data_IF_472992059981
#
_entry.id   IF_472992059981
#
_cell.length_a   1.000
_cell.length_b   1.000
_cell.length_c   1.000
_cell.angle_alpha   90.00
_cell.angle_beta   90.00
_cell.angle_gamma   90.00
#
_symmetry.space_group_name_H-M   'P 1'
#
loop_
_entity.id
_entity.type
_entity.pdbx_description
1 polymer ?
#
# COMPACT_ATOMS: atom_id res chain seq x y z
N UNK A 1 1.90 -29.79 -4.79
CA UNK A 1 3.54 -30.12 -5.63
C UNK A 1 3.69 -30.33 -6.72
N UNK A 2 3.23 -32.00 -7.45
CA UNK A 2 3.49 -31.91 -8.51
C UNK A 2 2.60 -30.92 -9.74
N UNK A 3 1.47 -30.85 -9.59
CA UNK A 3 0.59 -29.63 -10.08
C UNK A 3 1.47 -28.27 -10.56
N UNK A 4 2.02 -27.44 -9.45
CA UNK A 4 3.18 -26.54 -9.46
C UNK A 4 3.49 -26.49 -10.08
N UNK A 5 4.74 -28.08 -10.35
CA UNK A 5 5.95 -28.19 -11.17
C UNK A 5 5.60 -28.09 -12.52
N UNK A 6 4.22 -28.79 -12.83
CA UNK A 6 3.72 -28.79 -14.25
C UNK A 6 3.58 -27.16 -14.72
N UNK A 7 3.11 -26.42 -14.19
CA UNK A 7 2.75 -24.83 -14.23
C UNK A 7 4.00 -24.25 -14.37
N UNK A 8 4.69 -24.23 -13.52
CA UNK A 8 6.41 -23.74 -13.68
C UNK A 8 6.65 -24.28 -14.85
N UNK A 9 6.82 -25.24 -15.43
CA UNK A 9 7.58 -26.00 -16.50
C UNK A 9 7.30 -25.20 -17.92
N UNK A 10 5.74 -25.13 -17.89
CA UNK A 10 5.04 -24.56 -18.72
C UNK A 10 5.87 -22.62 -18.79
N UNK A 11 6.10 -22.04 -18.24
CA UNK A 11 5.89 -21.02 -17.67
C UNK A 11 7.55 -20.95 -18.62
N UNK A 12 8.09 -21.86 -18.21
CA UNK A 12 9.38 -21.69 -18.25
C UNK A 12 9.82 -22.22 -19.75
N UNK A 13 9.24 -23.16 -20.12
CA UNK A 13 9.28 -23.76 -22.17
C UNK A 13 8.81 -22.26 -22.83
N UNK A 14 7.45 -21.57 -22.05
CA UNK A 14 7.30 -20.37 -23.05
C UNK A 14 8.37 -18.96 -23.13
N UNK A 15 8.96 -19.03 -22.07
CA UNK A 15 10.25 -17.97 -21.55
C UNK A 15 9.57 -16.97 -21.23
N UNK A 16 8.55 -17.42 -20.17
CA UNK A 16 8.16 -16.29 -19.57
C UNK A 16 8.40 -16.16 -17.84
N UNK A 17 9.55 -17.03 -17.48
CA UNK A 17 10.33 -17.12 -16.80
C UNK A 17 11.53 -17.83 -16.93
N UNK A 18 12.66 -17.55 -16.49
CA UNK A 18 14.00 -18.48 -16.79
C UNK A 18 14.05 -19.71 -15.88
N UNK A 19 13.75 -19.72 -14.63
CA UNK A 19 13.40 -21.01 -13.96
C UNK A 19 12.69 -20.44 -12.87
N UNK A 20 12.43 -21.44 -11.65
CA UNK A 20 12.10 -21.78 -10.68
C UNK A 20 12.60 -22.86 -9.41
N UNK A 21 12.40 -21.99 -8.11
CA UNK A 21 13.02 -22.76 -7.17
C UNK A 21 11.74 -23.01 -5.65
N UNK A 22 12.16 -24.37 -4.85
CA UNK A 22 11.03 -23.99 -3.78
C UNK A 22 12.18 -23.69 -2.38
N UNK A 23 11.86 -22.78 -2.44
CA UNK A 23 12.30 -21.90 -0.48
C UNK A 23 11.54 -22.08 0.71
N UNK A 24 12.26 -22.00 1.53
CA UNK A 24 11.99 -22.19 3.24
C UNK A 24 11.84 -20.75 3.31
N UNK A 25 9.92 -20.83 3.60
CA UNK A 25 9.52 -19.49 4.32
C UNK A 25 9.85 -19.10 5.99
N UNK A 26 10.09 -18.12 6.04
CA UNK A 26 10.68 -17.53 7.39
C UNK A 26 9.68 -16.52 7.42
N UNK A 27 8.86 -16.76 8.04
CA UNK A 27 7.78 -15.85 8.92
C UNK A 27 8.50 -14.92 9.53
N UNK A 28 8.36 -13.41 9.31
CA UNK A 28 8.79 -12.22 10.32
C UNK A 28 7.64 -12.44 11.34
N UNK A 29 6.98 -13.37 12.11
CA UNK A 29 6.33 -13.11 13.31
C UNK A 29 6.70 -11.95 14.48
N UNK A 30 7.83 -11.39 14.38
CA UNK A 30 7.82 -10.39 15.32
C UNK A 30 7.78 -9.46 14.89
N UNK A 31 7.82 -9.04 13.49
CA UNK A 31 7.84 -7.82 12.27
C UNK A 31 6.19 -7.37 11.99
N UNK A 32 5.01 -8.55 12.59
CA UNK A 32 3.53 -8.56 12.65
C UNK A 32 2.89 -8.65 13.65
N UNK A 33 4.00 -8.94 15.17
CA UNK A 33 3.16 -8.84 16.10
C UNK A 33 2.99 -9.62 17.30
N UNK A 34 3.66 -11.17 16.59
CA UNK A 34 3.12 -12.43 17.58
C UNK A 34 2.83 -13.51 16.07
N UNK A 35 2.34 -14.30 16.31
CA UNK A 35 1.64 -15.66 16.18
C UNK A 35 0.06 -15.32 15.52
N UNK A 36 -0.67 -14.44 16.14
CA UNK A 36 -1.88 -13.85 15.95
C UNK A 36 -2.01 -12.63 14.63
N UNK A 37 -0.82 -11.65 14.82
CA UNK A 37 -0.89 -10.50 14.02
C UNK A 37 0.09 -11.44 12.44
N UNK A 38 0.81 -12.44 12.80
CA UNK A 38 1.45 -13.05 11.30
C UNK A 38 0.04 -13.92 11.03
N UNK A 39 -0.05 -14.37 11.48
CA UNK A 39 -1.67 -15.13 10.55
C UNK A 39 -2.58 -14.41 10.18
N UNK A 40 -3.36 -13.54 10.48
CA UNK A 40 -3.89 -12.24 9.95
C UNK A 40 -3.16 -11.37 9.24
N UNK A 41 -1.79 -10.92 8.94
CA UNK A 41 -1.08 -10.76 8.13
C UNK A 41 -1.01 -11.70 6.80
N UNK A 42 -0.80 -13.21 6.66
CA UNK A 42 -0.58 -13.50 5.66
C UNK A 42 -2.15 -13.68 4.91
N UNK A 43 -3.63 -14.08 6.07
CA UNK A 43 -4.76 -13.90 5.34
C UNK A 43 -5.01 -12.39 4.61
N UNK A 44 -4.35 -11.11 5.30
CA UNK A 44 -4.24 -9.71 4.98
C UNK A 44 -3.20 -9.93 2.70
N UNK A 45 -2.29 -10.77 3.24
CA UNK A 45 -1.45 -10.47 1.83
C UNK A 45 -2.11 -11.48 0.76
N UNK A 46 -2.93 -12.35 1.11
CA UNK A 46 -3.61 -13.08 -0.02
C UNK A 46 -4.65 -12.43 -0.43
N UNK A 47 -5.32 -11.60 0.09
CA UNK A 47 -6.76 -10.91 -0.51
C UNK A 47 -5.73 -9.87 -1.27
N UNK A 48 -4.39 -8.93 -0.47
CA UNK A 48 -4.10 -8.09 -1.51
C UNK A 48 -3.25 -8.61 -2.72
N UNK A 49 -2.66 -9.55 -2.65
CA UNK A 49 -1.71 -10.42 -3.82
C UNK A 49 -3.07 -10.74 -4.49
N UNK A 50 -4.12 -11.25 -4.69
CA UNK A 50 -5.30 -11.34 -5.62
C UNK A 50 -5.64 -10.13 -5.93
N UNK A 51 -5.80 -8.87 -5.48
CA UNK A 51 -6.55 -7.09 -5.92
C UNK A 51 -5.27 -7.23 -7.03
N UNK A 52 -3.97 -7.27 -6.34
CA UNK A 52 -2.92 -6.58 -7.04
C UNK A 52 -2.56 -7.31 -8.68
N UNK A 53 -2.88 -8.82 -8.47
CA UNK A 53 -3.03 -9.08 -9.85
C UNK A 53 -4.25 -8.72 -10.67
N UNK A 54 -5.17 -8.78 -9.99
CA UNK A 54 -6.54 -8.24 -11.37
C UNK A 54 -5.74 -6.69 -11.72
N UNK A 55 -5.53 -5.88 -10.84
CA UNK A 55 -5.55 -4.57 -10.94
C UNK A 55 -4.39 -4.28 -12.14
N UNK A 56 -3.09 -5.46 -11.82
CA UNK A 56 -2.30 -5.16 -13.48
C UNK A 56 -2.24 -5.76 -14.57
N UNK A 57 -3.51 -6.87 -14.15
CA UNK A 57 -4.44 -6.75 -15.61
C UNK A 57 -5.08 -6.03 -16.24
N UNK A 58 -5.94 -5.11 -15.40
CA UNK A 58 -6.76 -3.96 -16.14
C UNK A 58 -5.57 -3.42 -16.68
N UNK A 59 -4.70 -2.78 -15.97
CA UNK A 59 -3.62 -1.73 -16.26
C UNK A 59 -2.95 -2.16 -17.47
N UNK A 60 -2.43 -3.58 -17.53
CA UNK A 60 -2.02 -4.42 -18.72
C UNK A 60 -2.87 -4.36 -20.04
N UNK A 61 -4.51 -4.11 -19.68
CA UNK A 61 -5.31 -4.13 -20.88
C UNK A 61 -5.51 -2.82 -21.29
N UNK A 62 -4.95 -1.95 -20.31
CA UNK A 62 -5.41 -0.72 -20.39
C UNK A 62 -6.44 0.10 -20.26
N UNK A 63 -7.03 -0.86 -19.50
CA UNK A 63 -8.18 -0.04 -18.71
C UNK A 63 -8.42 0.58 -17.00
N UNK A 64 -7.31 1.04 -16.68
CA UNK A 64 -6.69 1.63 -15.37
C UNK A 64 -6.74 3.11 -16.02
N UNK A 65 -7.45 4.33 -15.47
CA UNK A 65 -7.26 5.39 -16.11
C UNK A 65 -6.59 6.13 -15.23
N UNK A 66 -5.79 5.26 -13.96
CA UNK A 66 -5.36 6.01 -13.04
C UNK A 66 -3.53 5.08 -13.49
N UNK A 67 -2.77 5.76 -12.74
CA UNK A 67 -1.22 5.37 -12.92
C UNK A 67 -1.16 3.97 -11.70
N UNK A 68 -0.38 2.95 -11.59
CA UNK A 68 -0.07 2.16 -10.60
C UNK A 68 0.04 3.05 -9.33
N UNK A 69 1.11 4.09 -9.27
CA UNK A 69 1.22 4.89 -8.27
C UNK A 69 -0.05 5.45 -7.36
N UNK A 70 -0.93 6.09 -8.37
CA UNK A 70 -1.85 6.75 -7.80
C UNK A 70 -3.08 5.62 -6.86
N UNK A 71 -3.02 4.70 -7.85
CA UNK A 71 -3.87 3.27 -7.34
C UNK A 71 -3.12 2.87 -5.60
N UNK A 72 -1.75 2.78 -5.65
CA UNK A 72 -0.84 2.51 -4.15
C UNK A 72 -1.15 3.78 -3.49
N UNK A 73 -1.83 4.82 -3.91
CA UNK A 73 -1.14 5.98 -3.13
C UNK A 73 -3.13 5.83 -2.21
N UNK A 74 -3.93 5.44 -3.00
CA UNK A 74 -5.25 5.77 -2.79
C UNK A 74 -5.61 4.17 -1.87
N UNK A 75 -4.98 3.19 -2.47
CA UNK A 75 -4.95 1.98 -1.50
C UNK A 75 -4.37 2.44 0.00
N UNK A 76 -3.28 2.76 -0.04
CA UNK A 76 -2.46 2.90 1.35
C UNK A 76 -3.24 3.43 2.04
N UNK A 77 -4.38 4.72 1.67
CA UNK A 77 -4.91 5.92 2.16
C UNK A 77 -6.38 4.62 2.98
N UNK A 78 -6.83 4.03 1.73
CA UNK A 78 -7.81 3.09 2.29
C UNK A 78 -7.87 2.04 2.93
N UNK A 79 -6.34 1.57 3.39
CA UNK A 79 -6.00 1.04 4.26
C UNK A 79 -5.93 1.74 5.87
N UNK A 80 -5.54 3.06 6.03
CA UNK A 80 -5.58 3.49 7.06
C UNK A 80 -7.23 4.16 7.26
N UNK A 81 -8.18 4.22 6.37
CA UNK A 81 -9.57 4.39 6.33
C UNK A 81 -9.99 2.75 7.47
N UNK A 82 -9.68 1.33 6.55
CA UNK A 82 -10.30 0.18 7.28
C UNK A 82 -9.52 -0.07 8.78
N UNK A 83 -8.60 0.56 9.17
CA UNK A 83 -7.80 0.49 10.62
C UNK A 83 -8.52 1.98 11.49
N UNK A 84 -9.26 2.79 10.77
CA UNK A 84 -9.60 3.82 11.69
C UNK A 84 -8.38 4.79 12.00
N UNK A 85 -7.59 4.69 11.36
CA UNK A 85 -6.77 6.02 11.85
C UNK A 85 -6.74 7.22 11.77
N UNK A 86 -6.95 7.89 13.09
CA UNK A 86 -6.72 9.55 13.61
C UNK A 86 -6.24 10.06 12.82
N UNK A 87 -6.27 11.14 12.79
CA UNK A 87 -5.68 11.90 11.62
C UNK A 87 -4.03 12.51 12.28
N UNK A 88 -3.84 12.31 13.65
CA UNK A 88 -2.70 11.90 13.92
C UNK A 88 -1.77 11.04 13.54
N UNK A 89 -2.79 9.59 13.68
CA UNK A 89 -2.00 8.65 13.23
C UNK A 89 -1.60 8.63 11.45
N UNK A 90 -2.68 8.94 11.13
CA UNK A 90 -2.48 9.47 9.62
C UNK A 90 -0.95 10.32 9.12
N UNK A 91 -1.04 11.30 9.77
CA UNK A 91 0.12 11.74 9.83
C UNK A 91 1.45 10.78 10.19
N UNK A 92 1.66 10.17 11.23
CA UNK A 92 2.76 9.20 11.66
C UNK A 92 2.52 8.22 10.56
N UNK A 93 1.54 7.26 9.93
CA UNK A 93 1.61 6.67 9.01
C UNK A 93 2.41 6.99 7.87
N UNK A 94 2.43 8.07 6.81
CA UNK A 94 2.43 8.65 5.88
C UNK A 94 4.14 9.12 6.02
N UNK A 95 4.79 10.14 7.27
CA UNK A 95 5.64 10.16 7.46
C UNK A 95 6.69 8.78 7.70
N UNK A 96 6.32 7.74 8.26
CA UNK A 96 6.79 6.38 8.62
C UNK A 96 7.34 5.79 7.07
N UNK A 97 6.77 6.51 6.49
CA UNK A 97 6.45 6.04 4.80
C UNK A 97 8.13 6.03 4.13
N UNK A 98 8.58 7.83 4.34
CA UNK A 98 9.34 7.81 4.26
C UNK A 98 10.60 8.06 4.72
N UNK A 99 10.72 8.06 6.30
CA UNK A 99 11.54 7.63 7.30
C UNK A 99 13.13 7.32 6.93
N UNK A 100 12.66 6.32 6.70
CA UNK A 100 13.87 5.52 6.46
C UNK A 100 15.19 6.16 5.10
N UNK A 101 14.55 7.05 4.28
CA UNK A 101 15.54 7.40 3.41
C UNK A 101 15.94 8.95 3.90
N UNK A 102 14.96 9.28 5.27
CA UNK A 102 16.13 10.54 6.14
C UNK A 102 17.05 9.69 6.79
N UNK A 103 16.36 8.89 7.69
CA UNK A 103 17.48 8.26 8.72
C UNK A 103 18.85 7.42 7.68
N UNK A 104 18.58 6.71 6.95
CA UNK A 104 19.53 5.79 5.83
C UNK A 104 20.78 7.35 5.44
N UNK A 105 20.02 8.52 5.48
CA UNK A 105 21.23 9.96 4.89
C UNK A 105 21.15 9.69 3.48
N UNK A 106 19.74 8.67 2.39
CA UNK A 106 19.68 8.87 1.40
C UNK A 106 19.14 9.84 0.42
N UNK A 107 18.72 10.46 1.37
CA UNK A 107 17.68 12.28 1.41
C UNK A 107 18.58 13.24 1.66
N UNK A 108 19.24 14.39 1.81
CA UNK A 108 19.78 15.44 1.79
C UNK A 108 18.92 16.61 2.07
N UNK A 109 19.47 17.28 2.75
CA UNK A 109 18.83 18.64 2.67
C UNK A 109 18.28 19.62 1.33
N UNK A 110 19.16 19.36 0.15
CA UNK A 110 19.28 19.38 -0.95
C UNK A 110 17.91 18.85 -1.80
N UNK A 111 18.09 17.40 -1.43
CA UNK A 111 16.92 16.94 -1.69
C UNK A 111 15.33 17.08 -1.34
N UNK A 112 15.69 17.37 -0.35
CA UNK A 112 14.30 17.44 0.25
C UNK A 112 13.25 19.13 -0.32
N UNK A 113 14.52 19.84 -0.66
CA UNK A 113 13.95 21.42 -0.86
C UNK A 113 13.58 20.69 -2.76
N UNK A 114 14.16 19.99 -3.63
CA UNK A 114 13.94 19.26 -5.07
C UNK A 114 12.35 18.84 -4.61
N UNK A 115 11.92 17.70 -3.80
CA UNK A 115 10.95 16.98 -2.93
C UNK A 115 10.28 18.29 -3.13
N UNK A 116 9.94 19.55 -2.16
CA UNK A 116 9.42 20.23 -1.48
C UNK A 116 8.83 20.91 -3.57
N UNK A 117 9.83 21.54 -4.23
CA UNK A 117 9.16 22.13 -5.18
C UNK A 117 8.16 21.61 -6.23
N UNK A 118 8.74 19.82 -5.89
CA UNK A 118 8.18 18.94 -7.09
C UNK A 118 6.34 18.84 -6.77
N UNK A 119 6.49 18.71 -4.84
CA UNK A 119 4.87 18.66 -3.70
C UNK A 119 4.38 19.87 -4.42
N UNK A 120 4.42 21.39 -4.37
CA UNK A 120 4.16 22.25 -5.17
C UNK A 120 3.64 22.14 -6.70
N UNK A 121 3.92 21.68 -7.41
CA UNK A 121 3.74 21.65 -8.23
C UNK A 121 2.57 20.14 -8.66
N UNK A 122 2.59 19.44 -8.56
CA UNK A 122 1.77 18.21 -7.96
C UNK A 122 0.76 18.52 -6.95
N UNK A 123 0.71 19.46 -6.17
CA UNK A 123 -0.13 19.64 -5.21
C UNK A 123 -1.88 19.29 -5.52
N UNK A 124 -2.24 20.78 -6.77
CA UNK A 124 -3.54 20.36 -7.25
C UNK A 124 -4.23 19.07 -7.86
N UNK A 125 -3.11 18.11 -8.44
CA UNK A 125 -3.49 16.30 -8.98
C UNK A 125 -3.37 15.83 -7.59
N UNK A 126 -2.90 15.95 -6.61
CA UNK A 126 -2.81 15.17 -5.13
C UNK A 126 -4.60 15.63 -4.54
N UNK A 127 -4.37 16.77 -4.87
CA UNK A 127 -6.11 17.67 -3.50
C UNK A 127 -7.04 16.79 -4.77
N UNK A 128 -7.22 17.10 -5.90
CA UNK A 128 -7.79 16.23 -6.97
C UNK A 128 -8.17 14.70 -6.61
N UNK A 129 -7.26 13.97 -6.28
CA UNK A 129 -7.52 12.28 -6.08
C UNK A 129 -8.09 12.25 -4.57
N UNK A 130 -7.70 13.12 -3.54
CA UNK A 130 -8.33 12.86 -2.47
C UNK A 130 -9.28 13.80 -2.24
N UNK A 131 -10.33 14.02 -3.16
CA UNK A 131 -11.56 15.34 -2.60
C UNK A 131 -13.06 14.41 -3.08
N UNK A 132 -13.27 14.70 -1.57
CA UNK A 132 -14.08 14.16 -1.12
C UNK A 132 -16.18 14.23 -1.66
N UNK A 133 -15.95 14.93 -2.82
CA UNK A 133 -16.87 14.93 -3.79
C UNK A 133 -17.18 14.29 -5.42
N UNK A 134 -15.86 13.52 -5.64
CA UNK A 134 -15.59 12.99 -6.61
C UNK A 134 -16.35 11.62 -6.20
N UNK A 135 -16.67 11.05 -7.54
CA UNK A 135 -17.45 10.14 -8.00
C UNK A 135 -16.42 8.61 -7.68
N UNK A 136 -16.81 7.73 -7.04
CA UNK A 136 -15.71 6.52 -6.83
C UNK A 136 -15.26 6.19 -7.83
N UNK A 137 -16.26 5.82 -8.98
CA UNK A 137 -15.44 5.36 -10.10
C UNK A 137 -14.21 6.27 -10.41
N UNK A 138 -14.36 7.18 -10.67
CA UNK A 138 -13.02 8.73 -11.26
C UNK A 138 -12.31 8.41 -10.20
N UNK A 139 -12.39 8.21 -9.09
CA UNK A 139 -11.62 7.88 -8.16
C UNK A 139 -10.35 7.08 -8.29
N UNK A 140 -10.99 6.27 -8.29
CA UNK A 140 -10.18 4.53 -8.65
C UNK A 140 -9.83 4.56 -9.98
N UNK A 141 -10.30 5.04 -11.26
CA UNK A 141 -9.60 5.36 -12.61
C UNK A 141 -10.60 4.32 -13.23
N UNK A 142 -11.72 4.03 -13.30
CA UNK A 142 -12.75 3.45 -13.71
C UNK A 142 -13.75 2.04 -12.70
N UNK A 143 -14.71 1.81 -13.46
CA UNK A 143 -15.56 1.26 -12.59
C UNK A 143 -15.16 -0.52 -12.62
N UNK A 144 -14.13 -0.67 -13.52
CA UNK A 144 -13.44 -1.96 -13.39
C UNK A 144 -12.76 -2.12 -12.40
N UNK A 145 -11.54 -1.03 -11.97
CA UNK A 145 -10.50 -0.89 -10.67
C UNK A 145 -11.32 -0.50 -9.40
N UNK A 146 -12.36 0.10 -9.31
CA UNK A 146 -13.42 0.45 -8.33
C UNK A 146 -14.19 -1.08 -7.95
N UNK A 147 -14.61 -1.82 -9.00
CA UNK A 147 -15.12 -3.32 -8.45
C UNK A 147 -13.97 -4.08 -7.57
N UNK A 148 -12.79 -4.02 -8.21
CA UNK A 148 -12.05 -4.92 -7.16
C UNK A 148 -11.16 -4.16 -6.08
N UNK A 149 -11.30 -3.30 -6.07
CA UNK A 149 -11.20 -2.43 -4.55
C UNK A 149 -12.45 -2.36 -3.58
N UNK A 150 -13.56 -2.22 -4.37
CA UNK A 150 -14.75 -2.48 -3.12
C UNK A 150 -14.65 -4.17 -2.95
N UNK A 151 -14.37 -4.92 -3.86
CA UNK A 151 -14.62 -6.75 -2.94
C UNK A 151 -13.15 -6.76 -2.16
N UNK A 152 -11.94 -6.06 -2.50
CA UNK A 152 -10.94 -6.14 -2.01
C UNK A 152 -11.23 -5.77 -0.73
N UNK A 153 -11.62 -4.06 -0.11
CA UNK A 153 -12.23 -3.60 0.64
C UNK A 153 -13.19 -4.11 1.59
N UNK A 154 -14.16 -5.01 1.07
CA UNK A 154 -15.00 -6.01 1.80
C UNK A 154 -14.80 -7.36 2.50
N UNK A 155 -13.60 -7.61 1.83
CA UNK A 155 -12.99 -8.75 2.68
C UNK A 155 -12.22 -8.86 3.46
N UNK A 156 -11.41 -7.38 3.44
CA UNK A 156 -10.09 -7.00 4.28
C UNK A 156 -10.55 -6.47 5.37
N UNK A 157 -11.52 -5.38 5.57
CA UNK A 157 -12.00 -5.55 6.75
C UNK A 157 -12.63 -5.77 7.87
N UNK A 158 -12.82 -7.51 8.16
CA UNK A 158 -13.07 -8.11 8.65
C UNK A 158 -11.58 -8.28 9.47
N UNK A 159 -10.59 -8.51 9.05
CA UNK A 159 -9.13 -8.94 9.01
C UNK A 159 -8.86 -7.81 9.46
N UNK A 160 -8.68 -6.43 8.68
CA UNK A 160 -8.53 -5.26 9.48
C UNK A 160 -9.01 -4.93 10.74
N UNK A 161 -10.24 -5.30 11.17
CA UNK A 161 -10.77 -5.40 12.16
C UNK A 161 -10.18 -6.08 13.35
N UNK A 162 -10.30 -7.77 13.31
CA UNK A 162 -9.19 -8.35 14.03
C UNK A 162 -7.71 -7.97 14.23
N UNK A 163 -7.11 -7.09 13.22
CA UNK A 163 -5.83 -6.72 13.64
C UNK A 163 -5.93 -5.95 14.61
N UNK A 164 -6.79 -4.72 14.59
CA UNK A 164 -6.96 -3.62 15.18
C UNK A 164 -7.40 -3.96 16.80
N UNK A 165 -8.93 -4.83 16.87
CA UNK A 165 -9.03 -5.50 18.07
C UNK A 165 -7.90 -6.20 18.84
N UNK A 166 -7.27 -7.03 17.62
CA UNK A 166 -6.08 -8.11 18.34
C UNK A 166 -4.90 -6.77 18.82
N UNK A 167 -4.39 -5.77 18.49
CA UNK A 167 -3.70 -4.49 18.76
C UNK A 167 -3.79 -4.02 20.47
N UNK A 168 -5.09 -3.57 20.30
CA UNK A 168 -6.42 -2.99 21.44
C UNK A 168 -6.10 -3.60 22.93
N UNK A 169 -6.52 -4.97 22.62
CA UNK A 169 -6.35 -6.52 23.26
C UNK A 169 -4.68 -6.41 24.29
N UNK A 170 -3.56 -6.10 23.36
CA UNK A 170 -2.47 -6.15 23.13
C UNK A 170 -2.28 -7.80 22.85
N UNK A 171 -2.94 -8.37 22.12
CA UNK A 171 -2.64 -10.09 21.82
C UNK A 171 -1.51 -9.38 20.42
N UNK A 172 -1.82 -8.03 19.68
CA UNK A 172 -0.60 -7.86 18.80
C UNK A 172 -0.18 -6.91 19.04
N UNK A 173 1.57 -7.37 19.43
CA UNK A 173 2.31 -6.09 20.01
C UNK A 173 2.99 -5.32 19.35
N UNK A 174 2.68 -5.36 18.02
CA UNK A 174 3.32 -4.22 17.14
C UNK A 174 2.76 -3.27 17.18
N UNK A 175 3.76 -2.00 17.00
CA UNK A 175 2.31 -0.25 16.47
C UNK A 175 1.92 -0.51 15.52
N UNK A 176 0.39 -0.15 15.81
CA UNK A 176 -0.48 0.02 14.89
C UNK A 176 -0.07 0.33 13.28
N UNK A 177 0.78 1.67 13.33
CA UNK A 177 1.15 2.27 12.16
C UNK A 177 2.11 1.90 11.14
N UNK A 178 3.24 0.90 12.40
CA UNK A 178 3.93 -0.06 11.90
C UNK A 178 3.20 -0.80 11.07
N UNK A 179 2.31 -1.60 11.54
CA UNK A 179 1.65 -2.75 11.37
C UNK A 179 1.00 -2.39 9.56
N UNK A 180 0.02 -1.25 9.79
CA UNK A 180 -0.44 -0.27 8.64
C UNK A 180 0.47 -0.17 7.33
N UNK A 181 1.86 0.40 7.77
CA UNK A 181 2.70 0.58 6.72
C UNK A 181 3.38 -0.76 6.30
N UNK A 182 3.68 -1.54 7.03
CA UNK A 182 4.18 -2.80 6.43
C UNK A 182 3.00 -3.57 5.64
N UNK A 183 2.02 -3.40 5.68
CA UNK A 183 0.43 -3.92 4.66
C UNK A 183 0.85 -2.64 3.57
N UNK A 184 0.55 -1.53 3.50
CA UNK A 184 0.58 -0.35 2.40
C UNK A 184 1.80 -0.83 1.82
N UNK A 185 2.88 -1.11 2.35
CA UNK A 185 4.09 -1.67 1.35
C UNK A 185 4.28 -2.84 0.72
N UNK A 186 3.96 -3.38 1.37
CA UNK A 186 3.64 -4.61 0.58
C UNK A 186 2.81 -4.87 -0.30
N UNK A 187 1.38 -3.97 -0.28
CA UNK A 187 0.72 -3.93 -1.65
C UNK A 187 1.00 -2.92 -2.77
N UNK A 188 2.04 -1.79 -2.09
CA UNK A 188 2.70 -0.72 -3.41
C UNK A 188 3.95 -1.67 -4.43
N UNK A 189 4.23 -2.60 -3.56
CA UNK A 189 5.47 -3.37 -3.90
C UNK A 189 4.92 -4.44 -4.73
N UNK A 190 3.57 -5.17 -4.38
CA UNK A 190 3.28 -6.21 -5.85
C UNK A 190 2.19 -5.06 -7.18
N UNK A 191 1.81 -3.73 -6.63
CA UNK A 191 1.73 -2.70 -8.08
C UNK A 191 2.98 -3.01 -8.68
N UNK A 192 4.29 -3.01 -8.58
CA UNK A 192 5.36 -2.40 -9.00
C UNK A 192 5.95 -1.17 -9.08
N UNK A 193 5.29 -0.62 -7.53
CA UNK A 193 6.25 0.37 -7.60
C UNK A 193 7.47 0.31 -6.47
N UNK A 194 8.55 0.92 -7.13
CA UNK A 194 9.97 0.61 -6.31
C UNK A 194 10.00 1.61 -4.78
N UNK A 195 10.93 1.31 -3.90
CA UNK A 195 10.78 1.60 -2.73
C UNK A 195 11.07 3.36 -2.61
N UNK A 196 11.79 4.20 -3.44
CA UNK A 196 12.02 5.59 -3.80
C UNK A 196 10.76 6.56 -4.19
N UNK A 197 10.58 5.81 -5.35
CA UNK A 197 9.02 6.55 -5.43
C UNK A 197 8.50 6.48 -4.57
N UNK A 198 7.99 5.38 -3.62
CA UNK A 198 6.97 4.79 -2.72
C UNK A 198 6.71 6.09 -1.37
N UNK A 199 8.12 6.45 -1.06
CA UNK A 199 8.73 7.02 -0.34
C UNK A 199 8.42 9.06 -1.06
N UNK A 200 8.34 8.77 -2.21
CA UNK A 200 8.02 10.50 -2.13
C UNK A 200 6.42 10.67 -2.14
N UNK A 201 5.88 9.47 -3.13
CA UNK A 201 4.62 9.55 -3.03
C UNK A 201 4.18 9.42 -0.65
N UNK A 202 4.85 8.85 -0.29
CA UNK A 202 4.40 8.95 1.06
C UNK A 202 4.68 10.00 1.80
N UNK A 203 5.82 11.30 1.07
CA UNK A 203 6.65 12.22 1.34
C UNK A 203 5.06 13.15 1.48
N UNK A 204 4.59 13.47 -0.36
CA UNK A 204 3.76 14.21 -0.62
C UNK A 204 2.43 14.03 0.06
N UNK A 205 2.28 12.96 0.61
CA UNK A 205 0.94 12.92 1.32
C UNK A 205 1.02 13.15 2.08
N UNK A 206 2.52 13.17 3.09
CA UNK A 206 2.84 13.74 4.93
C UNK A 206 2.20 15.17 4.41
N UNK A 207 3.15 16.27 3.58
CA UNK A 207 2.97 17.08 3.17
C UNK A 207 1.81 17.80 2.92
N UNK A 208 0.91 17.14 2.27
CA UNK A 208 -0.50 17.44 1.97
C UNK A 208 -1.68 17.26 3.24
N UNK A 209 -1.56 16.47 4.07
CA UNK A 209 -1.83 16.23 5.27
C UNK A 209 -1.65 17.85 6.24
N UNK A 210 -0.53 17.76 6.21
CA UNK A 210 0.50 19.27 6.80
C UNK A 210 -0.25 20.42 6.69
N UNK A 211 -0.65 20.95 5.41
CA UNK A 211 -0.98 21.84 4.82
C UNK A 211 -2.82 21.99 5.12
N UNK A 212 -3.30 21.02 5.35
CA UNK A 212 -4.76 20.77 5.21
C UNK A 212 -4.88 21.24 6.74
N UNK A 213 -3.98 20.45 7.82
CA UNK A 213 -4.34 21.03 8.81
C UNK A 213 -3.96 22.44 9.70
N UNK A 214 -2.87 23.35 8.90
CA UNK A 214 -2.47 24.72 9.05
C UNK A 214 -3.67 25.21 8.51
N UNK A 215 -4.67 24.73 7.35
CA UNK A 215 -5.61 25.84 7.13
C UNK A 215 -7.16 26.03 7.70
N UNK A 216 -7.41 24.77 8.63
CA UNK A 216 -7.98 24.19 9.72
C UNK A 216 -8.14 24.67 10.91
N UNK A 217 -7.24 25.21 11.83
CA UNK A 217 -6.63 26.08 12.69
C UNK A 217 -6.55 27.51 12.78
#
# INVERSE_FOLDING_TARGET
RARLTEHMARLESSGAIEGHEFGQYAREIERYGGEEGMALAERLFDLDSLAAIELCDLDRRGEMQKSRREVALLMADRFADLAGLDEHQRLRFYRRGYSWALESGEWSEADLEVLERKFQSLRPGLEQLFRDDLAEATRWGGDAVLAVVDRFTADAAPVMGAIVEGHRAGRIRQDLVYLLWSYAHMFTNRMGVESTPEAILRYFMHRLLQERRHVAA
#
